data_IF_879817315736
#
_entry.id   IF_879817315736
#
_cell.length_a   1.000
_cell.length_b   1.000
_cell.length_c   1.000
_cell.angle_alpha   90.00
_cell.angle_beta   90.00
_cell.angle_gamma   90.00
#
_symmetry.space_group_name_H-M   'P 1'
#
loop_
_entity.id
_entity.type
_entity.pdbx_description
1 polymer ?
#
# COMPACT_ATOMS: atom_id res chain seq x y z
N UNK A 1 -10.77 -3.44 -20.93
CA UNK A 1 -9.78 -2.63 -21.07
C UNK A 1 -8.40 -2.58 -20.98
N UNK A 2 -7.15 -3.01 -21.67
CA UNK A 2 -6.15 -3.12 -21.42
C UNK A 2 -4.74 -2.20 -20.68
N UNK A 3 -4.66 -2.22 -19.57
CA UNK A 3 -4.29 -1.05 -19.34
C UNK A 3 -2.33 -1.65 -19.81
N UNK A 4 -2.85 -1.22 -21.18
CA UNK A 4 -1.15 -1.24 -21.82
C UNK A 4 -0.16 -1.04 -20.66
N UNK A 5 0.54 -1.64 -19.54
CA UNK A 5 1.78 -1.08 -19.02
C UNK A 5 2.69 -1.03 -20.21
N UNK A 6 3.20 0.24 -20.17
CA UNK A 6 4.24 0.55 -20.99
C UNK A 6 5.60 -0.39 -20.62
N UNK A 7 5.61 -1.21 -21.80
CA UNK A 7 7.24 -1.72 -22.40
C UNK A 7 8.27 -0.64 -22.04
N UNK A 8 9.08 -0.36 -21.79
CA UNK A 8 10.25 0.35 -21.92
C UNK A 8 10.37 0.14 -23.36
N UNK A 9 10.77 1.24 -23.69
CA UNK A 9 11.61 1.39 -25.18
C UNK A 9 12.50 0.53 -25.62
N UNK A 10 12.37 -0.56 -26.52
CA UNK A 10 13.35 -1.19 -27.48
C UNK A 10 14.71 -0.64 -27.77
N UNK A 11 16.08 -1.28 -27.79
CA UNK A 11 16.76 -0.97 -28.69
C UNK A 11 17.81 0.75 -27.68
N UNK A 12 16.92 0.96 -26.91
CA UNK A 12 17.51 2.17 -25.38
C UNK A 12 18.89 1.45 -24.66
N UNK A 13 19.94 1.72 -24.88
CA UNK A 13 20.91 1.93 -23.90
C UNK A 13 20.59 2.38 -22.76
N UNK A 14 20.55 1.22 -21.22
CA UNK A 14 20.19 1.64 -20.08
C UNK A 14 21.29 1.64 -19.35
N UNK A 15 21.14 2.89 -18.58
CA UNK A 15 22.14 2.85 -16.87
C UNK A 15 22.12 1.19 -15.92
N UNK A 16 22.34 0.67 -15.83
CA UNK A 16 23.10 -0.67 -15.15
C UNK A 16 22.93 -0.24 -13.58
N UNK A 17 22.67 -0.66 -12.72
CA UNK A 17 22.79 -0.59 -11.17
C UNK A 17 22.55 -1.38 -10.55
N UNK A 18 23.62 -1.92 -9.92
CA UNK A 18 23.90 -3.51 -8.97
C UNK A 18 23.01 -3.47 -8.07
N UNK A 19 22.36 -4.41 -7.22
CA UNK A 19 21.74 -4.03 -6.28
C UNK A 19 21.94 -5.69 -5.48
N UNK A 20 21.70 -5.68 -4.33
CA UNK A 20 21.58 -7.01 -3.50
C UNK A 20 20.39 -7.27 -3.47
N UNK A 21 18.94 -6.62 -3.33
CA UNK A 21 18.16 -7.05 -2.80
C UNK A 21 17.11 -6.07 -3.54
N UNK A 22 15.98 -5.73 -4.73
CA UNK A 22 15.21 -5.34 -4.83
C UNK A 22 13.74 -5.11 -4.62
N UNK A 23 12.68 -4.50 -3.85
CA UNK A 23 11.63 -4.57 -3.03
C UNK A 23 10.88 -3.47 -4.16
N UNK A 24 9.73 -3.98 -4.56
CA UNK A 24 9.07 -3.12 -5.70
C UNK A 24 7.64 -2.95 -5.68
N UNK A 25 7.40 -1.93 -4.60
CA UNK A 25 6.26 -0.85 -4.01
C UNK A 25 6.16 -0.65 -2.87
N UNK A 26 6.87 0.92 -2.26
CA UNK A 26 6.63 1.42 -1.33
C UNK A 26 5.63 1.45 -0.53
N UNK A 27 4.68 0.34 -0.47
CA UNK A 27 3.61 0.50 0.22
C UNK A 27 4.09 -0.12 1.79
N UNK A 28 3.14 -0.69 2.88
CA UNK A 28 2.86 -1.29 3.70
C UNK A 28 3.88 -2.17 3.78
N UNK A 29 3.58 -3.13 3.04
CA UNK A 29 4.06 -4.41 2.77
C UNK A 29 5.88 -4.33 2.76
N UNK A 30 5.95 -3.31 1.42
CA UNK A 30 7.40 -3.09 1.04
C UNK A 30 8.17 -2.52 2.09
N UNK A 31 7.67 -1.61 2.62
CA UNK A 31 8.10 -1.06 3.95
C UNK A 31 8.88 -1.80 5.28
N UNK A 32 7.74 -2.46 5.38
CA UNK A 32 7.59 -3.35 6.69
C UNK A 32 8.87 -4.70 5.80
N UNK A 33 8.57 -5.11 5.14
CA UNK A 33 9.74 -5.98 4.72
C UNK A 33 10.82 -5.18 4.64
N UNK A 34 11.34 -3.64 4.16
CA UNK A 34 12.85 -3.59 4.38
C UNK A 34 13.21 -3.03 5.46
N UNK A 35 11.79 -3.13 6.16
CA UNK A 35 12.63 -2.58 8.41
C UNK A 35 12.73 -4.24 8.60
N UNK A 36 12.17 -5.03 8.21
CA UNK A 36 12.76 -6.22 8.66
C UNK A 36 14.15 -7.26 8.46
N UNK A 37 14.23 -6.61 6.49
CA UNK A 37 15.17 -7.04 6.15
C UNK A 37 16.54 -6.58 7.13
N UNK A 38 16.23 -5.14 7.49
CA UNK A 38 17.78 -3.93 8.19
C UNK A 38 18.11 -4.66 9.68
N UNK A 39 16.64 -5.10 10.56
CA UNK A 39 17.00 -5.56 11.80
C UNK A 39 17.42 -7.29 11.71
N UNK A 40 17.15 -7.75 10.51
CA UNK A 40 17.97 -9.59 10.07
C UNK A 40 19.14 -9.44 9.84
N UNK A 41 19.80 -8.41 9.36
CA UNK A 41 21.28 -7.43 8.84
C UNK A 41 21.77 -7.39 10.04
N UNK A 42 21.14 -6.86 10.49
CA UNK A 42 21.71 -6.00 12.22
C UNK A 42 22.06 -6.92 13.29
N UNK A 43 21.25 -7.95 13.31
CA UNK A 43 21.59 -9.23 13.71
C UNK A 43 22.96 -10.26 13.68
N UNK A 44 22.26 -10.66 12.15
CA UNK A 44 23.25 -11.31 11.72
C UNK A 44 24.98 -10.66 11.72
N UNK A 45 25.00 -9.29 11.68
CA UNK A 45 26.31 -9.08 11.76
C UNK A 45 26.57 -8.93 13.08
N UNK A 46 25.90 -8.59 14.31
CA UNK A 46 26.16 -8.63 15.25
C UNK A 46 26.69 -9.92 15.47
N UNK A 47 26.38 -11.34 15.13
CA UNK A 47 26.52 -12.80 15.59
C UNK A 47 27.65 -13.07 14.87
N UNK A 48 27.92 -12.49 13.60
CA UNK A 48 29.11 -12.95 12.46
C UNK A 48 29.80 -11.84 11.73
N UNK A 49 31.32 -11.48 12.89
CA UNK A 49 32.13 -10.80 12.57
C UNK A 49 32.92 -11.04 11.04
N UNK A 50 32.57 -12.09 10.98
CA UNK A 50 33.84 -12.27 9.72
C UNK A 50 32.68 -12.63 8.32
N UNK A 51 31.32 -12.11 8.18
CA UNK A 51 30.95 -12.58 6.75
C UNK A 51 29.43 -11.15 7.16
N UNK A 52 29.75 -10.07 7.29
CA UNK A 52 29.26 -8.81 7.52
C UNK A 52 28.03 -8.47 5.89
N UNK A 53 26.85 -8.20 6.36
CA UNK A 53 26.16 -8.00 5.01
C UNK A 53 25.78 -6.83 5.29
N UNK A 54 25.85 -5.62 4.00
CA UNK A 54 25.64 -4.15 3.75
C UNK A 54 23.96 -4.15 3.40
N UNK A 55 23.52 -3.01 3.54
CA UNK A 55 22.30 -2.31 3.68
C UNK A 55 22.32 -1.48 2.04
N UNK A 56 23.61 -0.56 1.78
CA UNK A 56 23.77 -0.07 0.98
C UNK A 56 23.17 -0.16 -0.56
N UNK A 57 23.05 -1.43 -1.09
CA UNK A 57 22.35 -2.33 -2.31
C UNK A 57 21.27 -2.88 -2.32
N UNK A 58 20.22 -2.21 -1.14
CA UNK A 58 18.94 -2.58 -0.91
C UNK A 58 18.53 -1.39 -1.41
N UNK A 59 17.53 -1.63 -2.23
CA UNK A 59 16.87 -0.30 -2.73
C UNK A 59 15.06 -0.47 -2.66
N UNK A 60 14.03 0.07 -2.56
CA UNK A 60 12.61 -0.03 -2.38
C UNK A 60 12.26 0.92 -3.45
N UNK A 61 11.48 0.26 -4.71
CA UNK A 61 11.16 1.02 -5.50
C UNK A 61 9.62 1.42 -4.86
N UNK A 62 9.54 3.13 -5.36
CA UNK A 62 8.17 3.69 -5.12
C UNK A 62 7.46 4.19 -6.64
N UNK A 63 6.86 3.80 -7.42
CA UNK A 63 6.28 4.91 -8.34
C UNK A 63 5.85 5.94 -8.50
N UNK A 64 4.98 6.29 -6.77
CA UNK A 64 4.50 7.91 -7.00
C UNK A 64 5.79 8.38 -6.33
N UNK A 65 5.37 10.04 -6.37
CA UNK A 65 6.84 10.83 -5.99
C UNK A 65 6.66 10.76 -4.89
N UNK A 66 5.94 10.49 -3.80
CA UNK A 66 6.29 10.42 -2.42
C UNK A 66 5.67 9.15 -1.65
N UNK A 67 6.10 8.56 -0.83
CA UNK A 67 5.98 7.33 0.04
C UNK A 67 4.41 7.43 0.25
N UNK A 68 3.94 6.56 0.37
CA UNK A 68 2.12 6.77 0.74
C UNK A 68 1.36 7.30 -0.17
N UNK A 69 1.54 8.24 -1.38
CA UNK A 69 0.27 9.47 -1.65
C UNK A 69 -0.69 8.26 -2.98
N UNK A 70 -0.13 6.50 -2.92
CA UNK A 70 -1.19 6.03 -3.70
C UNK A 70 -1.95 5.39 -3.08
N UNK A 71 -1.76 5.41 -1.32
CA UNK A 71 -2.53 4.67 -0.28
C UNK A 71 -3.50 5.64 -0.45
N UNK A 72 -5.47 4.85 -0.26
CA UNK A 72 -6.45 5.48 0.46
C UNK A 72 -6.37 6.04 1.87
N UNK A 73 -6.76 6.85 2.14
CA UNK A 73 -6.67 7.19 3.74
C UNK A 73 -7.79 6.73 4.69
N UNK A 74 -7.78 6.66 5.50
CA UNK A 74 -8.70 6.09 6.64
C UNK A 74 -8.48 4.46 6.44
N UNK A 75 -8.46 3.94 7.72
CA UNK A 75 -8.03 2.06 7.98
C UNK A 75 -8.26 2.43 9.51
N UNK A 76 -8.25 1.06 9.79
CA UNK A 76 -8.15 0.70 10.84
C UNK A 76 -6.56 -0.54 10.80
N UNK A 77 -5.32 0.09 12.31
CA UNK A 77 -4.62 -0.30 12.04
C UNK A 77 -4.69 -1.49 13.65
N UNK A 78 -4.51 -2.88 13.60
CA UNK A 78 -4.43 -3.84 14.12
C UNK A 78 -2.91 -3.53 14.84
N UNK A 79 -2.34 -3.44 15.66
CA UNK A 79 -0.89 -2.59 16.43
C UNK A 79 -0.33 -4.16 16.52
N UNK A 80 -0.38 -5.40 16.43
CA UNK A 80 0.21 -6.61 17.08
C UNK A 80 1.32 -6.69 15.52
N UNK A 81 1.27 -6.59 14.67
CA UNK A 81 1.95 -6.43 13.40
C UNK A 81 2.98 -5.29 13.43
N UNK A 82 2.65 -4.32 13.91
CA UNK A 82 3.52 -3.24 14.15
C UNK A 82 4.50 -3.23 15.41
N UNK A 83 3.61 -3.57 16.41
CA UNK A 83 4.25 -3.56 17.58
C UNK A 83 5.85 -5.03 17.59
N UNK A 84 5.38 -5.72 16.71
CA UNK A 84 6.29 -6.56 16.61
C UNK A 84 7.53 -6.09 15.55
N UNK A 85 7.05 -5.67 15.08
CA UNK A 85 8.19 -4.55 13.78
C UNK A 85 8.97 -3.48 14.50
N UNK A 86 8.31 -2.72 15.51
CA UNK A 86 8.89 -1.52 16.00
C UNK A 86 7.97 -1.22 17.26
N UNK A 87 8.91 -2.10 18.50
CA UNK A 87 7.79 -2.17 19.64
C UNK A 87 7.39 -0.03 20.24
N UNK A 88 8.66 0.62 20.20
CA UNK A 88 8.28 2.06 20.46
C UNK A 88 7.00 2.80 19.78
N UNK A 89 6.52 2.07 18.19
CA UNK A 89 5.35 2.91 17.65
C UNK A 89 4.86 3.68 17.91
N UNK A 90 3.89 3.30 19.32
CA UNK A 90 2.88 4.73 19.83
C UNK A 90 3.67 6.05 20.04
N UNK A 91 4.85 6.23 20.42
CA UNK A 91 5.25 7.16 20.71
C UNK A 91 5.59 8.54 19.58
N UNK A 92 5.70 7.92 18.23
CA UNK A 92 5.79 9.20 16.89
C UNK A 92 5.49 8.49 15.69
N UNK A 93 4.17 7.43 15.38
CA UNK A 93 3.36 6.67 14.65
C UNK A 93 2.26 7.68 14.35
N UNK A 94 1.87 8.49 13.35
CA UNK A 94 0.31 9.50 13.18
C UNK A 94 -0.65 8.02 13.46
N UNK A 95 -1.23 7.72 14.43
CA UNK A 95 -2.12 7.65 15.05
C UNK A 95 -3.33 8.35 15.15
N UNK A 96 -4.24 8.40 14.84
CA UNK A 96 -5.57 9.51 14.79
C UNK A 96 -6.29 9.47 16.17
N UNK A 97 -6.82 7.92 16.56
CA UNK A 97 -7.50 7.76 17.72
C UNK A 97 -7.08 5.90 17.80
N UNK A 98 -7.40 5.78 19.39
CA UNK A 98 -7.51 4.15 19.72
C UNK A 98 -9.02 3.65 19.22
N UNK A 99 -10.02 3.34 19.03
CA UNK A 99 -11.13 1.94 18.67
C UNK A 99 -11.12 1.72 20.43
N UNK A 100 -12.47 2.41 20.93
CA UNK A 100 -13.05 2.27 21.98
C UNK A 100 -14.48 2.00 21.80
N UNK A 101 -15.36 1.81 20.77
CA UNK A 101 -16.72 2.05 20.65
C UNK A 101 -16.73 1.04 19.25
N UNK A 102 -17.40 0.15 18.86
CA UNK A 102 -18.16 -0.04 17.95
C UNK A 102 -19.17 -0.46 17.97
N UNK A 103 -19.86 0.11 16.79
CA UNK A 103 -21.52 -0.34 16.51
C UNK A 103 -21.86 -0.78 15.19
N UNK A 104 -22.58 -1.84 15.54
CA UNK A 104 -23.36 -2.27 13.23
C UNK A 104 -24.68 -1.99 13.80
N UNK A 105 -24.47 -1.23 12.39
CA UNK A 105 -26.39 -0.44 12.17
C UNK A 105 -26.66 -1.59 10.72
N UNK A 106 -27.68 -1.85 10.76
CA UNK A 106 -28.28 -2.28 9.40
C UNK A 106 -29.93 -1.22 9.28
N UNK A 107 -28.94 -0.90 7.99
CA UNK A 107 -30.14 0.28 7.14
C UNK A 107 -30.87 -0.36 6.21
N UNK A 108 -32.68 -0.07 6.42
CA UNK A 108 -33.75 -0.01 5.35
C UNK A 108 -34.14 0.86 4.47
N UNK A 109 -34.45 1.29 3.48
CA UNK A 109 -35.46 2.51 3.09
C UNK A 109 -35.56 3.79 3.70
N UNK A 110 -36.40 2.76 5.02
CA UNK A 110 -36.80 3.91 5.78
C UNK A 110 -36.48 4.12 7.68
N UNK A 111 -35.54 3.20 7.76
CA UNK A 111 -35.35 3.24 8.94
C UNK A 111 -33.99 2.08 9.07
N UNK A 112 -33.40 2.45 10.12
CA UNK A 112 -32.17 1.82 10.88
C UNK A 112 -32.49 0.98 12.07
N UNK A 113 -31.65 0.30 12.67
CA UNK A 113 -31.68 -0.21 13.80
C UNK A 113 -29.80 -1.14 13.70
N UNK A 114 -29.86 -0.61 15.15
CA UNK A 114 -28.55 -1.51 15.76
C UNK A 114 -28.22 -2.48 16.47
N UNK A 115 -27.65 -3.46 16.29
CA UNK A 115 -27.36 -4.93 16.21
C UNK A 115 -27.05 -4.75 17.53
N UNK A 116 -27.67 -5.65 18.48
CA UNK A 116 -27.33 -5.73 19.91
C UNK A 116 -25.97 -6.39 20.24
N UNK A 117 -25.26 -6.64 19.12
CA UNK A 117 -24.33 -7.60 19.26
C UNK A 117 -23.17 -7.37 18.03
N UNK A 118 -22.36 -6.68 18.47
CA UNK A 118 -20.98 -6.66 17.20
C UNK A 118 -20.39 -7.78 17.43
N UNK A 119 -20.34 -8.51 15.79
CA UNK A 119 -19.70 -10.00 15.91
C UNK A 119 -18.64 -9.88 15.94
N UNK A 120 -18.08 -10.95 16.05
CA UNK A 120 -16.33 -11.07 16.57
C UNK A 120 -15.53 -10.57 15.85
N UNK A 121 -15.82 -10.90 14.32
CA UNK A 121 -14.71 -10.39 13.24
C UNK A 121 -14.72 -9.03 13.13
N UNK A 122 -15.69 -8.38 13.37
CA UNK A 122 -16.04 -6.84 13.71
C UNK A 122 -15.39 -6.15 15.01
N UNK A 123 -15.03 -6.60 15.89
CA UNK A 123 -14.63 -6.22 16.82
C UNK A 123 -13.06 -5.94 16.44
N UNK A 124 -13.10 -4.23 16.93
CA UNK A 124 -11.51 -3.57 16.39
C UNK A 124 -11.05 -2.93 17.71
N UNK A 125 -11.74 -3.18 18.91
CA UNK A 125 -11.21 -2.63 20.74
C UNK A 125 -9.87 -2.81 20.78
N UNK A 126 -8.82 -2.02 21.04
CA UNK A 126 -6.93 -1.69 20.58
C UNK A 126 -6.61 -1.40 19.80
N UNK A 127 -7.42 -1.14 18.25
CA UNK A 127 -6.85 -1.02 17.39
C UNK A 127 -7.13 0.52 17.37
N UNK A 128 -6.28 1.11 16.27
CA UNK A 128 -6.35 2.03 15.98
C UNK A 128 -6.75 3.00 14.63
N UNK A 129 -7.61 3.66 14.55
CA UNK A 129 -7.76 4.86 13.16
C UNK A 129 -6.50 5.58 12.95
N UNK A 130 -6.49 5.32 11.35
CA UNK A 130 -5.12 5.66 11.06
C UNK A 130 -5.31 6.71 10.10
N UNK A 131 -4.97 7.60 9.27
CA UNK A 131 -4.75 7.65 7.72
C UNK A 131 -3.25 6.85 7.54
N UNK A 132 -3.92 6.10 6.33
CA UNK A 132 -2.81 5.03 6.07
C UNK A 132 -1.59 5.56 4.76
N UNK A 133 -2.47 6.76 4.20
CA UNK A 133 -1.28 8.42 3.43
C UNK A 133 0.05 8.21 5.10
N UNK A 134 -0.31 8.86 5.71
CA UNK A 134 0.53 9.15 6.60
C UNK A 134 1.39 8.02 7.50
N UNK A 135 0.69 7.05 7.34
CA UNK A 135 1.45 6.05 8.43
C UNK A 135 2.34 5.47 7.25
N UNK A 136 2.41 4.99 6.27
CA UNK A 136 3.22 4.86 5.14
C UNK A 136 4.17 5.36 5.17
N UNK A 137 3.88 6.88 5.15
CA UNK A 137 5.14 8.21 4.97
C UNK A 137 6.16 7.78 6.05
N UNK A 138 5.37 7.55 7.37
CA UNK A 138 5.85 7.50 8.59
C UNK A 138 6.68 6.21 8.50
N UNK A 139 6.54 5.37 8.50
CA UNK A 139 7.18 4.06 7.95
C UNK A 139 8.20 4.18 6.12
N UNK A 140 8.02 5.00 5.44
CA UNK A 140 9.05 5.71 4.82
C UNK A 140 10.49 5.81 5.28
N UNK A 141 10.05 7.35 6.38
CA UNK A 141 10.73 7.50 7.39
C UNK A 141 11.79 6.68 8.02
N UNK A 142 11.54 5.48 8.88
CA UNK A 142 11.43 4.56 9.46
C UNK A 142 12.63 4.00 8.57
N UNK A 143 12.24 3.36 7.22
CA UNK A 143 12.90 2.62 6.58
C UNK A 143 14.31 3.65 5.73
N UNK A 144 13.94 4.92 5.68
CA UNK A 144 15.42 5.40 5.87
C UNK A 144 16.56 5.84 6.36
N UNK A 145 15.82 6.14 7.24
CA UNK A 145 16.70 5.99 9.09
C UNK A 145 17.73 4.93 9.34
N UNK A 146 17.31 3.27 9.13
CA UNK A 146 18.55 2.13 8.12
C UNK A 146 19.20 1.84 7.18
N UNK A 147 19.34 3.16 6.76
CA UNK A 147 20.39 3.18 5.50
C UNK A 147 19.37 2.89 3.91
N UNK A 148 18.83 1.95 4.03
CA UNK A 148 18.31 1.62 2.60
C UNK A 148 17.74 2.81 2.17
N UNK A 149 17.73 2.58 1.05
CA UNK A 149 17.34 3.55 0.13
C UNK A 149 15.80 3.57 -0.21
N UNK A 150 15.14 4.54 -0.48
CA UNK A 150 13.77 4.32 -1.31
C UNK A 150 13.91 5.49 -2.39
N UNK A 151 13.14 4.74 -3.43
CA UNK A 151 13.65 5.67 -4.76
C UNK A 151 12.13 5.72 -5.35
N UNK A 152 11.58 6.93 -4.71
CA UNK A 152 10.23 7.48 -5.33
C UNK A 152 10.24 7.86 -6.43
N UNK A 153 9.34 7.94 -7.29
CA UNK A 153 9.37 8.08 -8.54
C UNK A 153 9.44 7.20 -9.91
N UNK A 154 9.94 5.89 -9.23
CA UNK A 154 10.30 4.93 -10.22
C UNK A 154 9.39 4.05 -10.32
N UNK A 155 9.35 3.19 -11.14
CA UNK A 155 7.49 2.24 -11.33
C UNK A 155 8.52 1.28 -11.81
N UNK A 156 8.86 -0.15 -11.18
CA UNK A 156 9.09 -1.39 -11.73
C UNK A 156 8.34 -1.72 -13.20
N UNK A 157 8.97 -1.41 -14.21
CA UNK A 157 8.33 -1.64 -15.81
C UNK A 157 8.51 -3.17 -16.31
N UNK A 158 9.35 -3.80 -16.24
CA UNK A 158 9.73 -5.32 -16.54
C UNK A 158 10.83 -5.89 -15.48
N UNK A 159 10.28 -7.20 -15.35
CA UNK A 159 11.31 -8.24 -14.84
C UNK A 159 12.30 -8.57 -15.91
N UNK A 160 13.25 -7.99 -15.27
CA UNK A 160 14.73 -9.04 -16.07
C UNK A 160 15.21 -10.62 -15.93
N UNK A 161 15.76 -11.05 -16.88
CA UNK A 161 15.14 -13.12 -16.91
C UNK A 161 16.84 -13.15 -17.64
N UNK A 162 17.01 -13.99 -16.64
CA UNK A 162 18.44 -14.93 -17.30
C UNK A 162 17.47 -16.68 -17.21
N UNK A 163 17.26 -16.86 -18.90
CA UNK A 163 16.10 -18.08 -18.49
C UNK A 163 15.01 -17.86 -17.86
N UNK A 164 14.55 -18.90 -17.27
CA UNK A 164 13.58 -18.57 -16.01
C UNK A 164 14.13 -18.24 -14.69
N UNK A 165 15.53 -17.50 -14.07
CA UNK A 165 15.73 -16.69 -13.20
C UNK A 165 15.37 -15.14 -13.20
N UNK A 166 14.92 -14.59 -12.22
CA UNK A 166 14.53 -13.31 -12.37
C UNK A 166 15.95 -12.57 -11.87
N UNK A 167 16.57 -11.98 -12.52
CA UNK A 167 17.58 -11.78 -12.07
C UNK A 167 17.97 -9.65 -11.87
N UNK A 168 16.49 -9.21 -12.19
CA UNK A 168 16.63 -7.73 -12.04
C UNK A 168 15.22 -7.16 -12.18
N UNK A 169 14.88 -6.00 -12.05
CA UNK A 169 13.84 -5.30 -12.47
C UNK A 169 14.37 -3.90 -13.38
N UNK A 170 13.74 -3.92 -14.60
CA UNK A 170 13.83 -2.60 -15.11
C UNK A 170 12.97 -1.39 -14.82
N UNK A 171 13.47 0.30 -14.30
CA UNK A 171 12.06 0.94 -14.14
C UNK A 171 11.65 1.75 -15.28
N UNK A 172 10.74 2.36 -14.72
CA UNK A 172 10.02 2.85 -15.97
C UNK A 172 10.56 4.01 -16.87
N UNK A 173 10.43 4.08 -18.35
CA UNK A 173 11.08 5.12 -19.09
C UNK A 173 10.18 6.70 -18.54
N UNK A 174 11.01 7.71 -18.68
CA UNK A 174 10.38 9.14 -17.87
C UNK A 174 10.23 9.83 -19.77
N UNK A 175 9.43 10.67 -19.90
CA UNK A 175 9.27 11.63 -21.25
C UNK A 175 8.27 10.69 -22.07
N UNK A 176 8.27 10.04 -22.07
CA UNK A 176 7.14 9.10 -23.47
C UNK A 176 5.97 9.89 -23.43
N UNK A 177 5.32 9.40 -24.24
CA UNK A 177 3.88 9.97 -24.89
C UNK A 177 3.05 8.86 -24.90
N UNK A 178 1.28 8.84 -24.93
CA UNK A 178 0.72 7.99 -25.08
C UNK A 178 0.82 7.19 -26.10
N UNK A 179 1.10 7.34 -27.01
CA UNK A 179 1.76 6.86 -28.54
C UNK A 179 2.83 5.47 -27.90
N UNK A 180 3.72 5.69 -27.06
CA UNK A 180 4.62 5.31 -26.85
C UNK A 180 6.10 5.72 -27.87
N UNK A 181 6.22 7.21 -28.07
CA UNK A 181 7.29 7.76 -28.18
C UNK A 181 7.95 8.75 -27.69
N UNK A 182 9.46 8.75 -27.70
CA UNK A 182 10.15 9.67 -26.85
C UNK A 182 9.93 11.37 -27.03
N UNK A 183 10.17 11.79 -26.07
CA UNK A 183 9.83 13.37 -26.15
C UNK A 183 11.23 14.41 -25.85
N UNK A 184 11.24 15.57 -25.64
CA UNK A 184 12.51 16.01 -25.60
C UNK A 184 12.94 16.07 -24.46
N UNK A 185 12.13 15.92 -23.38
CA UNK A 185 12.67 15.12 -21.80
C UNK A 185 12.20 13.60 -21.45
N UNK A 186 12.84 12.94 -22.88
CA UNK A 186 13.15 11.37 -22.71
C UNK A 186 14.06 10.87 -21.73
N UNK A 187 13.98 10.36 -20.76
CA UNK A 187 14.94 9.45 -20.19
C UNK A 187 14.65 8.18 -20.00
N UNK A 188 16.02 7.37 -20.16
CA UNK A 188 15.73 5.54 -20.06
C UNK A 188 15.36 5.64 -18.55
N UNK A 189 15.16 4.15 -18.93
CA UNK A 189 14.50 3.70 -16.78
C UNK A 189 16.16 3.11 -16.80
N UNK A 190 16.12 2.41 -15.36
CA UNK A 190 17.13 1.95 -15.12
C UNK A 190 17.04 0.51 -14.88
N UNK A 191 17.99 -0.47 -15.31
CA UNK A 191 18.00 -1.70 -15.74
C UNK A 191 18.89 -2.20 -13.73
N UNK A 192 18.67 -2.09 -12.56
CA UNK A 192 18.56 -2.86 -11.36
C UNK A 192 19.29 -4.32 -11.31
N UNK A 193 20.57 -5.15 -11.68
CA UNK A 193 20.44 -6.45 -11.27
C UNK A 193 20.85 -6.58 -10.18
N UNK A 194 19.56 -7.77 -9.47
CA UNK A 194 19.58 -8.17 -8.14
C UNK A 194 19.51 -9.62 -7.97
N UNK A 195 19.97 -9.43 -6.65
CA UNK A 195 20.76 -11.05 -6.37
C UNK A 195 19.02 -12.00 -5.96
N UNK A 196 18.06 -10.37 -5.02
CA UNK A 196 16.56 -11.03 -4.65
C UNK A 196 15.86 -9.88 -5.33
N UNK A 197 14.94 -10.24 -5.75
CA UNK A 197 13.32 -9.26 -6.14
C UNK A 197 12.08 -9.63 -5.67
N UNK A 198 11.66 -8.74 -4.57
CA UNK A 198 10.46 -8.98 -3.69
C UNK A 198 9.53 -8.05 -4.60
N UNK A 199 8.49 -8.80 -4.60
CA UNK A 199 7.39 -8.09 -5.26
C UNK A 199 5.78 -8.15 -4.21
N UNK A 200 5.72 -6.58 -3.49
CA UNK A 200 5.24 -5.76 -2.72
C UNK A 200 4.08 -4.92 -3.50
N UNK A 201 3.52 -5.22 -4.50
CA UNK A 201 3.03 -3.96 -5.60
C UNK A 201 1.49 -4.27 -4.95
N UNK A 202 0.93 -4.51 -4.50
CA UNK A 202 -0.56 -4.26 -3.68
C UNK A 202 -1.24 -5.32 -4.31
N UNK A 203 -2.34 -6.02 -4.24
CA UNK A 203 -3.35 -6.80 -4.05
C UNK A 203 -3.31 -7.39 -6.26
N UNK A 204 -3.24 -6.33 -6.95
CA UNK A 204 -2.67 -6.85 -8.21
C UNK A 204 -1.81 -6.97 -8.84
N UNK A 205 -0.66 -6.59 -8.41
CA UNK A 205 0.43 -5.97 -8.83
C UNK A 205 0.21 -5.85 -10.25
N UNK A 206 1.97 -5.83 -11.02
CA UNK A 206 2.11 -5.29 -12.20
C UNK A 206 3.12 -6.16 -12.87
N UNK A 207 4.32 -6.23 -12.35
CA UNK A 207 5.62 -7.26 -12.51
C UNK A 207 4.81 -8.33 -12.07
N UNK A 208 4.00 -8.45 -10.94
CA UNK A 208 3.71 -10.18 -9.97
C UNK A 208 2.81 -10.48 -11.57
N UNK A 209 1.74 -9.76 -12.11
CA UNK A 209 0.86 -10.15 -13.40
C UNK A 209 1.93 -10.86 -14.92
N UNK A 210 2.87 -10.37 -14.95
CA UNK A 210 4.29 -11.24 -15.81
C UNK A 210 4.18 -12.39 -15.47
N UNK A 211 4.80 -12.33 -14.09
CA UNK A 211 5.27 -13.71 -12.91
C UNK A 211 4.30 -14.80 -13.00
N UNK A 212 3.16 -14.58 -13.30
CA UNK A 212 2.16 -15.65 -12.79
C UNK A 212 2.04 -15.96 -14.29
N UNK A 213 1.61 -14.84 -15.09
CA UNK A 213 1.76 -15.84 -16.47
C UNK A 213 2.43 -16.29 -17.16
N UNK A 214 3.88 -15.90 -16.73
CA UNK A 214 5.14 -16.80 -16.51
C UNK A 214 5.35 -18.22 -16.65
N UNK A 215 5.19 -18.42 -15.49
CA UNK A 215 4.92 -19.31 -14.89
C UNK A 215 4.01 -20.11 -14.63
N UNK A 216 2.60 -19.91 -14.74
CA UNK A 216 1.20 -20.31 -14.71
C UNK A 216 0.78 -20.31 -13.12
N UNK A 217 1.33 -19.42 -12.63
CA UNK A 217 1.46 -19.46 -10.88
C UNK A 217 -0.12 -19.41 -10.13
N UNK A 218 -1.05 -19.44 -10.64
CA UNK A 218 -2.69 -19.32 -10.80
C UNK A 218 -2.95 -20.91 -10.75
N UNK A 219 -2.68 -21.76 -11.78
CA UNK A 219 -2.82 -23.12 -11.58
C UNK A 219 -3.78 -23.85 -10.71
N UNK A 220 -3.50 -24.19 -9.20
CA UNK A 220 -3.99 -24.75 -9.19
C UNK A 220 -4.76 -23.66 -7.44
N UNK A 221 -4.77 -22.53 -7.81
CA UNK A 221 -5.12 -21.45 -7.27
C UNK A 221 -7.34 -20.82 -6.99
N UNK A 222 -7.40 -20.65 -6.26
CA UNK A 222 -9.09 -20.44 -6.14
C UNK A 222 -9.12 -19.12 -7.11
N UNK A 223 -10.28 -19.06 -7.45
CA UNK A 223 -10.27 -17.56 -8.43
C UNK A 223 -10.44 -16.59 -7.38
N UNK A 224 -9.44 -15.52 -7.74
CA UNK A 224 -9.73 -14.35 -6.73
C UNK A 224 -10.74 -13.45 -7.18
N UNK A 225 -11.82 -12.92 -5.78
CA UNK A 225 -12.85 -12.03 -5.47
C UNK A 225 -12.08 -10.16 -5.78
N UNK A 226 -12.32 -9.29 -6.66
CA UNK A 226 -12.31 -7.97 -6.04
C UNK A 226 -13.55 -7.23 -5.43
N UNK A 227 -13.47 -6.71 -4.69
CA UNK A 227 -14.35 -5.61 -3.75
C UNK A 227 -14.16 -4.39 -4.88
N UNK A 228 -15.08 -3.50 -4.96
CA UNK A 228 -14.93 -1.88 -5.33
C UNK A 228 -15.70 -1.21 -4.11
N UNK A 229 -14.38 -0.40 -3.54
CA UNK A 229 -14.85 0.54 -2.36
C UNK A 229 -14.84 1.77 -2.85
N UNK A 230 -15.56 3.17 -2.11
CA UNK A 230 -15.06 4.12 -2.40
C UNK A 230 -15.26 4.83 -0.88
N UNK A 231 -14.13 5.39 -0.75
CA UNK A 231 -13.95 6.87 0.16
C UNK A 231 -13.73 7.80 0.40
N UNK A 232 -14.69 8.13 1.21
CA UNK A 232 -14.63 9.66 1.67
C UNK A 232 -14.29 10.20 2.99
N UNK A 233 -13.86 11.73 3.13
CA UNK A 233 -13.76 12.34 4.22
C UNK A 233 -14.85 13.49 4.46
N UNK A 234 -15.48 13.25 5.72
CA UNK A 234 -16.32 13.79 6.38
C UNK A 234 -15.99 14.81 7.20
N UNK A 235 -16.64 16.14 7.23
CA UNK A 235 -16.16 16.86 8.67
C UNK A 235 -17.31 16.84 9.43
N UNK A 236 -17.63 16.30 10.11
CA UNK A 236 -19.26 16.14 10.82
C UNK A 236 -19.18 17.12 12.69
N UNK A 237 -20.31 18.15 12.95
CA UNK A 237 -20.45 18.63 13.76
C UNK A 237 -20.01 18.24 15.44
N UNK A 238 -18.93 18.76 15.78
CA UNK A 238 -18.54 18.59 17.28
C UNK A 238 -19.58 17.73 18.11
N UNK A 239 -19.50 16.53 18.56
CA UNK A 239 -20.34 15.89 19.61
C UNK A 239 -21.06 14.75 19.09
N UNK A 240 -21.22 15.04 17.74
CA UNK A 240 -21.90 13.93 16.96
C UNK A 240 -21.21 12.51 17.02
N UNK A 241 -20.14 12.30 16.96
CA UNK A 241 -18.98 10.95 16.96
C UNK A 241 -17.81 11.49 17.94
N UNK A 242 -17.88 10.45 18.60
CA UNK A 242 -16.35 10.31 20.05
C UNK A 242 -15.22 10.21 18.62
N UNK A 243 -14.21 10.32 19.34
CA UNK A 243 -12.93 9.65 18.82
C UNK A 243 -12.91 8.44 19.20
N UNK A 244 -12.61 7.53 18.07
CA UNK A 244 -12.02 6.12 18.65
C UNK A 244 -13.87 5.34 18.50
N UNK A 245 -14.66 6.24 17.71
CA UNK A 245 -15.72 5.37 17.54
C UNK A 245 -15.91 4.95 15.99
N UNK A 246 -16.25 3.63 15.97
CA UNK A 246 -15.98 2.93 14.56
C UNK A 246 -17.72 2.55 14.53
N UNK A 247 -18.06 2.72 13.70
CA UNK A 247 -19.48 2.21 12.66
C UNK A 247 -19.55 1.22 11.37
N UNK A 248 -19.95 0.12 11.77
CA UNK A 248 -20.25 -0.41 10.41
C UNK A 248 -21.60 -0.48 10.11
N UNK A 249 -22.07 -0.76 8.61
CA UNK A 249 -22.99 -0.37 8.06
C UNK A 249 -23.40 -1.57 7.34
N UNK A 250 -24.49 -2.04 7.23
CA UNK A 250 -25.12 -3.05 6.25
C UNK A 250 -25.97 -2.57 5.78
N UNK A 251 -26.31 -2.59 4.38
CA UNK A 251 -27.66 -2.02 3.43
C UNK A 251 -27.93 -3.37 2.64
N UNK A 252 -29.37 -3.18 2.45
CA UNK A 252 -29.58 -4.34 0.52
C UNK A 252 -29.82 -2.96 -0.12
N UNK A 253 -28.75 -2.96 -0.99
CA UNK A 253 -29.20 -1.83 -2.28
C UNK A 253 -30.31 -2.39 -3.30
N UNK A 254 -31.08 -1.25 -3.43
CA UNK A 254 -32.61 -1.79 -4.22
C UNK A 254 -32.06 -0.96 -5.79
N UNK A 255 -30.98 0.00 -5.85
CA UNK A 255 -30.47 0.61 -6.73
C UNK A 255 -30.18 -0.23 -8.49
N UNK A 256 -30.45 -1.35 -8.41
CA UNK A 256 -30.06 -2.20 -9.52
C UNK A 256 -30.60 -3.87 -9.37
N UNK A 257 -31.55 -4.31 -10.07
CA UNK A 257 -31.71 -5.90 -10.13
C UNK A 257 -30.47 -6.82 -10.65
N UNK A 258 -30.33 -7.69 -9.54
CA UNK A 258 -30.86 -8.32 -8.51
C UNK A 258 -30.17 -7.34 -7.70
N UNK A 259 -30.80 -7.35 -6.00
CA UNK A 259 -30.48 -6.86 -5.06
C UNK A 259 -29.37 -7.37 -4.51
N UNK A 260 -27.94 -5.88 -4.64
CA UNK A 260 -26.89 -6.12 -3.67
C UNK A 260 -26.42 -6.17 -2.75
N UNK A 261 -25.83 -6.61 -1.99
CA UNK A 261 -25.42 -5.77 -0.53
C UNK A 261 -24.16 -4.82 -0.67
N UNK A 262 -24.30 -3.77 0.19
CA UNK A 262 -23.25 -2.55 0.12
C UNK A 262 -23.08 -2.70 2.00
N UNK A 263 -21.88 -2.50 2.23
CA UNK A 263 -20.87 -2.36 3.39
C UNK A 263 -20.73 -1.04 3.40
N UNK A 264 -20.80 -0.63 4.26
CA UNK A 264 -20.05 0.68 4.98
C UNK A 264 -19.41 0.89 6.10
N UNK A 265 -18.25 1.54 6.25
CA UNK A 265 -17.33 1.73 7.42
C UNK A 265 -17.09 2.95 8.00
N UNK A 266 -17.28 3.62 8.60
CA UNK A 266 -17.28 5.06 9.39
C UNK A 266 -16.68 5.03 10.30
N UNK A 267 -14.92 5.49 10.55
CA UNK A 267 -14.40 5.83 12.05
C UNK A 267 -14.02 7.25 12.03
N UNK A 268 -14.53 7.67 13.47
CA UNK A 268 -14.10 9.07 13.67
C UNK A 268 -12.65 9.19 13.88
N UNK A 269 -12.18 9.75 13.53
CA UNK A 269 -10.26 10.55 13.98
C UNK A 269 -10.28 11.59 14.94
N UNK A 270 -9.56 11.78 15.77
CA UNK A 270 -9.52 12.86 16.61
C UNK A 270 -9.58 14.09 15.96
N UNK A 271 -10.51 15.33 16.32
CA UNK A 271 -10.83 16.44 16.00
C UNK A 271 -9.06 17.13 15.11
N UNK A 272 -9.48 16.79 14.41
CA UNK A 272 -7.93 17.98 13.31
C UNK A 272 -8.74 19.62 13.57
N UNK A 273 -7.21 20.10 14.00
CA UNK A 273 -7.47 21.32 14.64
C UNK A 273 -7.33 21.88 12.75
N UNK A 274 -8.98 23.10 12.96
CA UNK A 274 -9.76 23.87 11.55
C UNK A 274 -8.62 23.58 10.64
N UNK A 275 -8.78 22.66 9.36
CA UNK A 275 -8.35 22.66 8.21
C UNK A 275 -9.63 24.42 7.47
N UNK A 276 -8.88 25.14 6.76
CA UNK A 276 -9.53 26.02 6.18
C UNK A 276 -10.77 25.32 5.19
N UNK A 277 -12.18 25.66 4.98
CA UNK A 277 -12.66 24.89 4.30
C UNK A 277 -12.20 24.19 2.84
N UNK A 278 -11.79 22.72 3.02
CA UNK A 278 -10.83 22.27 1.84
C UNK A 278 -12.29 21.68 1.00
N UNK A 279 -12.17 21.90 -0.30
CA UNK A 279 -13.30 21.52 -1.03
C UNK A 279 -13.65 20.35 -1.23
N UNK A 280 -15.11 19.75 -1.08
CA UNK A 280 -15.28 18.81 -1.27
C UNK A 280 -14.15 17.73 -2.58
N UNK A 281 -13.41 17.38 -2.24
CA UNK A 281 -12.04 15.85 -3.18
C UNK A 281 -12.82 14.45 -2.76
N UNK A 282 -14.00 14.28 -4.09
CA UNK A 282 -14.31 13.36 -4.03
C UNK A 282 -13.17 12.27 -4.88
N UNK A 283 -12.34 11.56 -4.08
CA UNK A 283 -11.64 10.54 -4.76
C UNK A 283 -12.27 9.18 -4.91
N UNK A 284 -12.74 9.23 -6.50
CA UNK A 284 -13.43 7.98 -6.50
C UNK A 284 -12.35 7.24 -7.28
N UNK A 285 -11.39 6.32 -6.57
CA UNK A 285 -10.43 4.81 -7.37
C UNK A 285 -11.20 3.75 -6.64
N UNK A 286 -11.75 2.90 -8.00
CA UNK A 286 -12.27 1.53 -8.15
C UNK A 286 -10.90 0.82 -7.94
N UNK A 287 -10.87 0.45 -6.81
CA UNK A 287 -9.76 -0.88 -6.51
C UNK A 287 -10.80 -2.18 -7.44
N UNK A 288 -10.08 -2.40 -8.31
CA UNK A 288 -10.35 -3.60 -9.21
C UNK A 288 -9.33 -4.44 -9.19
#
# INVERSE_FOLDING_TARGET
MNLIFRKSLEGVERPQMPADVVIVGGGPAGMACALRLSQLIDAHNAAHSDSQLSKENIYVLEKAREVGQHCLSGALLDPRAIAELLPDFKRDAPLDAEVTQEAVYFFTEKSKFKLPITPPFLRDHGNYVISLNKFVKWLGSKVEETGITVFTGFAGAELLFDGDRVIGVRTDDKGVDKEGHPKSNFEPGYDLHAKVVILAEGPRGSLTKDLIQKFDLTKDANPQTYGVGVKELWEVPAGRLAPGEVIYTMAISYFTAPAKWSYGFAAAAAPVARVPRARRSVTIRAAA
#
